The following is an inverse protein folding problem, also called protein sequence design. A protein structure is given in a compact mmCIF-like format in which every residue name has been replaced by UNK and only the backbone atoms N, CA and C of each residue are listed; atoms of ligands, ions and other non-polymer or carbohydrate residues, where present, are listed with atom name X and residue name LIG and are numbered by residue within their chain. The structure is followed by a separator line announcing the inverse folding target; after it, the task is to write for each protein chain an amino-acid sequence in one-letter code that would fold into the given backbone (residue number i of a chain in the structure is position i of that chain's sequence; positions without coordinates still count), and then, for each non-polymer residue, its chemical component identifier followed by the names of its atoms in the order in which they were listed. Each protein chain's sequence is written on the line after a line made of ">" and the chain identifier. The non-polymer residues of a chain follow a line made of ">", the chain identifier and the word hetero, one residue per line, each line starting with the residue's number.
data_IF_386484163367
#
_entry.id   IF_386484163367
#
_cell.length_a   1.000
_cell.length_b   1.000
_cell.length_c   1.000
_cell.angle_alpha   90.00
_cell.angle_beta   90.00
_cell.angle_gamma   90.00
#
_symmetry.space_group_name_H-M   'P 1'
#
loop_
_entity.id
_entity.type
_entity.pdbx_description
1 polymer ?
#
# COMPACT_ATOMS: atom_id res chain seq x y z
N UNK A 1 23.70 7.15 -0.77
CA UNK A 1 24.76 6.57 -0.30
C UNK A 1 24.69 5.03 0.00
N UNK A 2 25.26 4.22 -0.31
CA UNK A 2 25.22 2.46 -0.35
C UNK A 2 26.42 2.40 0.17
N UNK A 3 26.56 1.29 1.07
CA UNK A 3 27.70 0.43 1.28
C UNK A 3 26.99 -1.42 1.25
N UNK A 4 27.99 -2.13 0.38
CA UNK A 4 27.64 -3.30 0.16
C UNK A 4 29.01 -4.42 1.15
N UNK A 5 28.59 -5.35 1.97
CA UNK A 5 29.16 -6.25 2.43
C UNK A 5 29.27 -7.85 1.87
N UNK A 6 30.73 -8.08 0.90
CA UNK A 6 30.23 -9.70 0.21
C UNK A 6 31.12 -10.52 1.35
N UNK A 7 30.26 -11.42 1.19
CA UNK A 7 30.88 -12.88 1.65
C UNK A 7 30.63 -14.25 1.31
N UNK A 8 31.45 -14.89 0.62
CA UNK A 8 31.49 -16.09 -0.01
C UNK A 8 30.67 -17.16 0.36
N UNK A 9 30.66 -17.42 1.81
CA UNK A 9 29.47 -18.30 2.71
C UNK A 9 28.71 -17.65 2.80
N UNK A 10 28.07 -16.85 2.93
CA UNK A 10 27.02 -15.53 3.79
C UNK A 10 25.81 -14.99 3.05
N UNK A 11 26.31 -15.16 1.49
CA UNK A 11 26.04 -14.15 1.15
C UNK A 11 26.23 -12.81 1.04
N UNK A 12 25.51 -11.63 -0.01
CA UNK A 12 26.06 -10.43 0.15
C UNK A 12 24.45 -9.24 0.83
N UNK A 13 25.42 -8.55 2.05
CA UNK A 13 24.51 -7.24 2.58
C UNK A 13 24.59 -6.23 1.94
N UNK A 14 23.86 -5.59 1.73
CA UNK A 14 24.02 -3.82 1.37
C UNK A 14 22.50 -3.28 2.16
N UNK A 15 23.76 -2.08 2.55
CA UNK A 15 22.63 -1.04 2.96
C UNK A 15 22.45 0.46 2.19
N UNK A 16 21.26 1.17 2.12
CA UNK A 16 21.53 2.33 1.56
C UNK A 16 20.47 3.23 1.88
N UNK A 17 20.45 4.28 1.85
CA UNK A 17 19.53 5.75 2.50
C UNK A 17 19.09 5.84 1.12
N UNK A 18 17.70 5.99 1.00
CA UNK A 18 16.61 6.21 0.30
C UNK A 18 15.67 7.69 0.99
N UNK A 19 15.55 8.31 0.36
CA UNK A 19 14.29 9.57 0.29
C UNK A 19 13.16 9.60 -0.87
N UNK A 20 12.07 9.47 -0.51
CA UNK A 20 11.41 9.64 -1.22
C UNK A 20 10.58 11.02 -0.86
N UNK A 21 10.74 11.96 -2.16
CA UNK A 21 9.25 13.19 -2.36
C UNK A 21 8.15 13.15 -2.91
N UNK A 22 7.26 13.04 -2.38
CA UNK A 22 5.67 12.87 -2.87
C UNK A 22 5.08 14.10 -3.31
N UNK A 23 4.84 14.73 -3.96
CA UNK A 23 3.72 16.27 -4.29
C UNK A 23 2.01 15.89 -4.62
N UNK A 24 1.46 16.43 -3.90
CA UNK A 24 -0.26 16.09 -4.02
C UNK A 24 -0.50 17.26 -4.67
N UNK A 25 -0.86 17.63 -5.91
CA UNK A 25 -1.55 19.07 -6.00
C UNK A 25 -2.92 18.96 -6.49
N UNK A 26 -3.86 19.80 -6.02
CA UNK A 26 -5.08 20.14 -6.60
C UNK A 26 -5.30 21.77 -7.19
N UNK A 27 -6.06 21.12 -8.35
CA UNK A 27 -6.16 22.93 -9.58
C UNK A 27 -7.26 23.57 -8.45
N UNK A 28 -7.30 24.78 -9.01
CA UNK A 28 -8.01 25.67 -8.49
C UNK A 28 -9.44 25.19 -9.01
N UNK A 29 -10.23 24.63 -8.56
CA UNK A 29 -11.96 24.63 -8.52
C UNK A 29 -12.76 25.35 -8.05
N UNK A 30 -13.26 26.14 -9.42
CA UNK A 30 -14.35 26.92 -9.10
C UNK A 30 -15.54 26.07 -9.02
N UNK A 31 -16.20 25.61 -7.54
CA UNK A 31 -17.54 25.24 -7.28
C UNK A 31 -18.13 25.70 -7.35
N UNK A 32 -19.60 25.48 -8.24
CA UNK A 32 -20.77 26.94 -8.20
C UNK A 32 -21.69 26.25 -6.89
N UNK A 33 -21.89 26.60 -5.95
CA UNK A 33 -22.81 26.06 -5.20
C UNK A 33 -24.20 26.60 -5.34
N UNK A 34 -25.23 25.97 -6.05
CA UNK A 34 -26.51 26.39 -6.47
C UNK A 34 -27.44 26.18 -5.17
N UNK A 35 -27.92 27.49 -4.22
CA UNK A 35 -28.68 27.25 -3.55
C UNK A 35 -29.85 28.20 -4.28
N UNK A 36 -30.86 27.81 -4.10
CA UNK A 36 -32.45 28.04 -4.24
C UNK A 36 -32.23 29.89 -4.59
N UNK A 37 -31.51 30.53 -3.83
CA UNK A 37 -31.18 31.92 -3.86
C UNK A 37 -30.28 32.58 -4.01
N UNK A 38 -29.45 32.29 -4.12
CA UNK A 38 -27.50 32.25 -4.28
C UNK A 38 -26.99 31.83 -4.84
N UNK A 39 -26.50 31.97 -6.14
CA UNK A 39 -25.58 31.22 -6.39
C UNK A 39 -23.94 31.55 -5.95
N UNK A 40 -23.54 31.50 -5.33
CA UNK A 40 -22.04 31.77 -5.12
C UNK A 40 -20.90 31.00 -5.15
N UNK A 41 -20.06 31.47 -6.64
CA UNK A 41 -19.29 30.64 -6.75
C UNK A 41 -18.15 30.35 -6.02
N UNK A 42 -17.74 29.16 -4.58
CA UNK A 42 -16.82 29.56 -4.26
C UNK A 42 -15.70 28.56 -4.59
N UNK A 43 -14.62 30.04 -5.14
CA UNK A 43 -13.32 29.34 -5.61
C UNK A 43 -12.53 28.80 -4.64
N UNK A 44 -11.94 27.29 -4.61
CA UNK A 44 -10.74 26.73 -3.84
C UNK A 44 -9.47 27.13 -4.19
N UNK A 45 -8.55 27.54 -3.44
CA UNK A 45 -7.10 27.77 -4.05
C UNK A 45 -6.79 26.53 -4.19
N UNK A 46 -5.65 26.87 -5.14
CA UNK A 46 -4.54 25.73 -5.66
C UNK A 46 -4.29 25.37 -4.14
N UNK A 47 -4.48 24.20 -4.05
CA UNK A 47 -3.39 23.61 -2.95
C UNK A 47 -2.40 22.70 -3.00
N UNK A 48 -1.02 22.50 -2.29
CA UNK A 48 0.10 22.04 -2.94
C UNK A 48 0.46 21.15 -1.50
N UNK A 49 0.05 19.70 -1.26
CA UNK A 49 0.95 19.11 -0.27
C UNK A 49 2.20 18.38 -0.71
N UNK A 50 3.39 18.32 0.16
CA UNK A 50 4.70 17.80 0.21
C UNK A 50 5.19 17.08 1.21
N UNK A 51 4.86 15.74 0.81
CA UNK A 51 5.61 14.78 1.39
C UNK A 51 7.08 14.52 1.43
N UNK A 52 7.83 13.79 2.38
CA UNK A 52 9.25 13.15 2.37
C UNK A 52 9.52 12.34 3.55
N UNK A 53 9.54 10.72 2.92
CA UNK A 53 10.02 9.83 3.43
C UNK A 53 11.34 9.40 3.42
N UNK A 54 11.79 9.04 4.67
CA UNK A 54 13.37 8.92 4.54
C UNK A 54 13.85 7.51 5.30
N UNK A 55 14.45 6.36 4.40
CA UNK A 55 14.41 5.06 4.60
C UNK A 55 16.06 4.77 5.42
N UNK A 56 16.23 3.59 5.62
CA UNK A 56 17.19 2.63 5.65
C UNK A 56 16.87 1.68 4.83
N UNK A 57 17.37 1.40 4.08
CA UNK A 57 17.24 0.45 3.22
C UNK A 57 18.37 -0.92 3.46
N UNK A 58 17.89 -1.76 3.64
CA UNK A 58 19.07 -3.21 3.78
C UNK A 58 18.73 -4.38 2.63
N UNK A 59 19.39 -4.65 2.10
CA UNK A 59 19.19 -6.25 1.59
C UNK A 59 19.93 -7.27 1.94
N UNK A 60 19.70 -8.31 2.02
CA UNK A 60 20.11 -9.40 1.72
C UNK A 60 19.93 -10.18 0.69
N UNK A 61 21.02 -11.28 0.33
CA UNK A 61 20.93 -11.84 -0.83
C UNK A 61 22.09 -13.19 -0.69
N UNK A 62 21.49 -14.05 -0.12
CA UNK A 62 22.60 -15.46 -0.42
C UNK A 62 22.21 -16.01 -1.13
N UNK A 63 22.54 -16.64 -2.73
CA UNK A 63 22.20 -17.74 -4.00
C UNK A 63 23.08 -19.16 -3.86
N UNK A 64 22.79 -20.18 -3.67
CA UNK A 64 23.40 -21.73 -4.09
C UNK A 64 22.32 -22.37 -4.59
N UNK A 65 23.45 -22.75 -5.38
CA UNK A 65 22.36 -23.96 -6.18
C UNK A 65 21.49 -24.63 -5.77
N UNK A 66 21.01 -25.29 -4.58
CA UNK A 66 19.68 -25.97 -3.66
C UNK A 66 18.74 -24.70 -3.33
N UNK A 67 19.64 -23.88 -2.70
CA UNK A 67 18.79 -22.79 -1.73
C UNK A 67 19.30 -21.25 -2.00
N UNK A 68 18.06 -20.65 -2.25
CA UNK A 68 18.43 -19.16 -2.09
C UNK A 68 17.26 -18.56 -1.28
N UNK A 69 17.68 -17.62 -0.51
CA UNK A 69 17.24 -16.46 0.06
C UNK A 69 17.62 -15.02 -0.66
N UNK A 70 16.27 -13.63 -0.63
CA UNK A 70 16.46 -12.70 -0.60
C UNK A 70 15.43 -11.83 0.21
N UNK A 71 15.60 -10.88 0.80
CA UNK A 71 15.82 -10.20 1.84
C UNK A 71 15.52 -8.80 1.90
N UNK A 72 14.78 -7.93 1.64
CA UNK A 72 14.71 -6.83 1.26
C UNK A 72 14.11 -6.32 2.70
N UNK A 73 14.37 -4.97 3.47
CA UNK A 73 13.71 -4.21 4.44
C UNK A 73 14.06 -2.72 4.56
N UNK A 74 13.17 -2.15 4.83
CA UNK A 74 13.22 -0.58 4.90
C UNK A 74 12.20 -0.11 5.77
N UNK A 75 13.50 0.31 6.33
CA UNK A 75 13.48 1.03 8.20
C UNK A 75 13.16 2.61 8.22
N UNK A 76 12.11 3.07 8.48
CA UNK A 76 11.89 4.61 8.86
C UNK A 76 12.57 4.98 9.36
N UNK A 77 13.53 6.33 8.99
CA UNK A 77 13.87 7.73 9.97
C UNK A 77 12.97 8.66 10.37
N UNK A 78 12.53 8.77 9.28
CA UNK A 78 11.40 10.01 8.74
C UNK A 78 9.92 9.10 7.84
N UNK A 79 8.84 9.17 8.41
CA UNK A 79 7.85 8.53 7.66
C UNK A 79 6.53 9.13 7.92
N UNK A 80 5.96 9.82 6.48
CA UNK A 80 4.70 10.32 6.48
C UNK A 80 3.89 8.97 5.54
N UNK A 81 4.67 8.64 4.59
CA UNK A 81 3.49 8.14 4.01
C UNK A 81 3.97 6.34 4.10
N UNK A 82 4.94 6.25 3.97
CA UNK A 82 5.57 4.68 4.08
C UNK A 82 6.32 4.78 5.08
N UNK A 83 5.84 3.43 6.03
CA UNK A 83 6.41 3.20 7.26
C UNK A 83 7.12 2.18 6.77
N UNK A 84 7.49 1.05 7.76
CA UNK A 84 8.30 -0.57 8.06
C UNK A 84 7.77 -1.58 6.98
N UNK A 85 8.61 -1.48 6.08
CA UNK A 85 8.42 -3.00 4.35
C UNK A 85 9.55 -3.88 4.52
N UNK A 86 9.15 -5.21 4.84
CA UNK A 86 9.91 -6.19 4.79
C UNK A 86 9.35 -7.54 3.73
N UNK A 87 10.21 -7.03 2.65
CA UNK A 87 9.61 -8.33 1.48
C UNK A 87 10.97 -9.36 1.80
N UNK A 88 10.22 -10.70 1.65
CA UNK A 88 11.40 -11.58 1.89
C UNK A 88 10.93 -12.71 0.84
N UNK A 89 11.52 -13.52 -0.34
CA UNK A 89 11.74 -14.30 -1.35
C UNK A 89 13.01 -15.73 -0.28
N UNK A 90 12.33 -17.01 -0.44
CA UNK A 90 13.36 -17.95 -0.67
C UNK A 90 13.07 -19.19 -1.99
N UNK A 91 14.01 -19.84 -2.19
CA UNK A 91 13.50 -21.31 -2.86
C UNK A 91 14.17 -22.57 -2.29
N UNK A 92 13.88 -23.48 -2.59
CA UNK A 92 14.56 -24.88 -2.37
C UNK A 92 14.29 -25.52 -3.40
N UNK A 93 15.46 -26.18 -4.00
CA UNK A 93 15.38 -26.85 -4.97
C UNK A 93 15.60 -28.52 -4.79
N UNK A 94 14.26 -29.32 -4.82
CA UNK A 94 13.82 -30.59 -3.97
C UNK A 94 14.71 -31.31 -5.29
N UNK A 95 15.22 -31.18 -6.15
CA UNK A 95 15.85 -32.49 -7.66
C UNK A 95 15.56 -31.14 -8.36
N UNK A 96 15.77 -31.86 -9.39
CA UNK A 96 16.21 -30.96 -11.17
C UNK A 96 14.87 -30.83 -11.03
N UNK A 97 13.88 -30.80 -11.31
CA UNK A 97 12.63 -30.41 -12.09
C UNK A 97 11.05 -29.90 -10.99
N UNK A 98 11.94 -30.01 -9.93
CA UNK A 98 10.98 -29.65 -8.62
C UNK A 98 11.88 -28.29 -7.48
N UNK A 99 10.58 -27.61 -7.49
CA UNK A 99 11.35 -26.23 -6.50
C UNK A 99 10.07 -25.91 -6.21
N UNK A 100 10.45 -25.63 -4.45
CA UNK A 100 9.49 -24.37 -2.98
C UNK A 100 10.24 -23.46 -3.30
N UNK A 101 8.90 -22.32 -3.81
CA UNK A 101 9.05 -21.01 -3.29
C UNK A 101 8.33 -20.82 -2.54
N UNK A 102 9.16 -19.84 -1.41
CA UNK A 102 8.31 -19.16 -0.38
C UNK A 102 8.38 -17.44 -0.09
N UNK A 103 7.27 -16.47 -0.35
CA UNK A 103 6.85 -15.12 0.08
C UNK A 103 6.54 -15.00 0.69
N UNK A 104 7.74 -13.55 1.76
CA UNK A 104 6.67 -13.13 2.75
C UNK A 104 6.80 -11.64 2.43
N UNK A 105 6.12 -11.12 2.83
CA UNK A 105 5.95 -9.33 2.60
C UNK A 105 5.17 -8.64 3.37
N UNK A 106 5.50 -7.83 4.31
CA UNK A 106 5.12 -6.77 5.55
C UNK A 106 5.12 -5.45 5.01
N UNK A 107 3.76 -4.78 4.76
CA UNK A 107 3.79 -3.69 5.07
C UNK A 107 3.55 -2.57 5.60
N UNK A 108 3.23 -1.23 6.38
CA UNK A 108 2.77 -0.30 7.21
C UNK A 108 3.40 0.96 5.97
N UNK A 109 2.17 1.41 5.88
CA UNK A 109 1.67 3.01 4.62
C UNK A 109 0.78 2.91 5.02
N UNK A 110 0.81 4.53 4.84
CA UNK A 110 -0.94 4.89 4.71
C UNK A 110 -1.41 4.62 3.06
N UNK A 111 -3.16 4.90 3.39
CA UNK A 111 -4.04 4.33 2.14
C UNK A 111 -3.66 5.33 0.80
N UNK A 112 -3.92 5.16 -0.18
CA UNK A 112 -3.58 5.92 -1.16
C UNK A 112 -4.41 7.58 -1.06
N UNK A 113 -3.21 8.54 -1.19
CA UNK A 113 -3.14 9.71 -1.18
C UNK A 113 -5.07 10.28 -1.60
N UNK A 114 -5.52 9.99 -2.67
CA UNK A 114 -6.86 10.31 -2.52
C UNK A 114 -7.91 9.70 -2.11
N UNK A 115 -7.58 8.68 -1.20
CA UNK A 115 -8.23 8.24 -0.38
C UNK A 115 -8.34 9.22 1.17
N UNK A 116 -7.17 9.84 1.34
CA UNK A 116 -6.56 10.55 2.45
C UNK A 116 -7.77 11.53 2.15
N UNK A 117 -7.07 12.37 1.19
CA UNK A 117 -7.43 13.62 0.40
C UNK A 117 -8.11 13.89 -0.86
N UNK A 118 -9.39 14.33 -1.46
CA UNK A 118 -9.74 14.60 -2.31
C UNK A 118 -10.75 15.86 -2.43
N UNK A 119 -10.03 16.52 -3.61
CA UNK A 119 -10.87 17.59 -3.70
C UNK A 119 -11.63 17.38 -5.31
N UNK A 120 -13.19 17.85 -5.68
CA UNK A 120 -13.10 18.25 -6.88
C UNK A 120 -14.16 19.49 -6.76
N UNK A 121 -14.49 19.48 -8.04
CA UNK A 121 -16.24 20.75 -8.14
C UNK A 121 -17.32 20.14 -7.88
N UNK A 122 -17.26 19.06 -7.04
CA UNK A 122 -18.50 18.48 -6.91
C UNK A 122 -18.56 18.66 -4.97
N UNK A 123 -19.34 19.20 -4.54
CA UNK A 123 -19.20 19.53 -3.19
C UNK A 123 -19.16 17.86 -1.92
N UNK A 124 -19.77 17.14 -2.89
CA UNK A 124 -19.77 15.57 -2.20
C UNK A 124 -18.87 14.63 -2.12
N UNK A 125 -18.24 15.10 -3.06
CA UNK A 125 -16.52 14.27 -2.80
C UNK A 125 -15.35 15.43 -2.59
N UNK A 126 -15.44 16.13 -1.39
CA UNK A 126 -14.42 16.35 -1.05
C UNK A 126 -13.83 16.00 0.31
N UNK A 127 -12.88 15.65 0.83
CA UNK A 127 -12.65 15.57 2.23
C UNK A 127 -11.29 15.04 2.41
N UNK A 128 -11.24 15.44 3.78
CA UNK A 128 -9.65 15.61 4.02
C UNK A 128 -9.89 14.68 5.31
N UNK A 129 -9.60 13.69 5.46
CA UNK A 129 -8.94 12.82 6.68
C UNK A 129 -7.69 12.67 7.13
N UNK A 130 -6.37 13.32 6.18
CA UNK A 130 -5.22 12.75 6.14
C UNK A 130 -4.66 12.71 7.56
N UNK A 131 -4.79 13.91 8.61
CA UNK A 131 -4.63 14.05 9.96
C UNK A 131 -5.39 13.03 10.70
N UNK A 132 -6.08 12.38 10.34
CA UNK A 132 -6.85 11.11 11.05
C UNK A 132 -6.51 9.84 10.83
N UNK A 133 -5.92 9.70 9.85
CA UNK A 133 -5.58 8.87 9.30
C UNK A 133 -4.18 7.67 10.04
N UNK A 134 -4.43 6.96 10.25
CA UNK A 134 -4.06 5.76 10.54
C UNK A 134 -2.68 4.79 9.36
N UNK A 135 -2.03 4.01 9.76
CA UNK A 135 -1.33 2.97 8.74
C UNK A 135 -2.12 1.79 8.23
N UNK A 136 -2.46 1.49 7.40
CA UNK A 136 -2.50 0.18 6.69
C UNK A 136 -1.84 -0.79 7.23
N UNK A 137 -1.61 -1.87 7.97
CA UNK A 137 -0.42 -2.63 7.88
C UNK A 137 -1.20 -4.08 6.92
N UNK A 138 -0.41 -4.47 6.17
CA UNK A 138 -0.54 -5.57 4.92
C UNK A 138 0.73 -6.48 4.81
N UNK A 139 -0.19 -7.63 5.18
CA UNK A 139 1.04 -9.03 5.08
C UNK A 139 0.00 -10.34 4.48
N UNK A 140 1.75 -10.61 3.48
CA UNK A 140 1.04 -11.33 2.82
C UNK A 140 2.01 -12.98 3.46
N UNK A 141 1.55 -13.73 2.56
CA UNK A 141 2.54 -15.09 2.72
C UNK A 141 1.48 -15.56 1.31
N UNK A 142 3.04 -16.19 0.36
CA UNK A 142 2.34 -16.86 -0.55
C UNK A 142 3.55 -18.69 -0.43
N UNK A 143 2.77 -19.55 -0.68
CA UNK A 143 4.27 -20.77 -1.13
C UNK A 143 3.46 -21.31 -2.15
N UNK A 144 4.23 -21.76 -3.01
CA UNK A 144 4.34 -22.52 -4.33
C UNK A 144 5.31 -23.34 -4.33
N UNK A 145 4.53 -24.71 -4.44
CA UNK A 145 5.63 -26.18 -5.64
C UNK A 145 5.42 -26.30 -6.62
N UNK A 146 6.34 -26.06 -7.58
CA UNK A 146 6.19 -26.28 -8.59
C UNK A 146 7.13 -27.50 -9.31
N UNK A 147 6.35 -27.91 -9.87
CA UNK A 147 6.89 -29.45 -10.60
C UNK A 147 6.99 -29.02 -12.08
N UNK A 148 8.15 -29.56 -13.03
CA UNK A 148 8.35 -29.26 -14.41
C UNK A 148 7.26 -29.73 -15.54
N UNK A 149 7.29 -31.03 -14.87
CA UNK A 149 5.89 -31.93 -15.31
C UNK A 149 4.69 -32.41 -14.91
N UNK A 150 4.17 -31.60 -14.12
CA UNK A 150 3.05 -31.62 -13.57
C UNK A 150 2.09 -29.77 -13.33
N UNK A 151 3.00 -28.73 -13.56
CA UNK A 151 2.31 -27.65 -13.22
C UNK A 151 3.08 -27.38 -11.62
N UNK A 152 2.09 -26.13 -11.10
CA UNK A 152 2.45 -25.70 -10.17
C UNK A 152 1.12 -25.55 -9.41
N UNK A 153 1.47 -25.87 -8.17
CA UNK A 153 0.60 -25.02 -7.15
C UNK A 153 0.78 -24.28 -6.35
N UNK A 154 -0.18 -23.81 -6.02
CA UNK A 154 0.54 -22.19 -4.66
C UNK A 154 -0.91 -22.03 -3.83
N UNK A 155 -0.43 -21.69 -2.93
CA UNK A 155 -1.17 -21.12 -1.62
C UNK A 155 -0.83 -19.71 -0.89
N UNK A 156 -1.38 -18.81 -1.10
CA UNK A 156 -1.45 -17.71 -0.57
C UNK A 156 -2.79 -17.32 0.71
N UNK A 157 -2.02 -16.31 1.75
CA UNK A 157 -2.77 -15.44 2.38
C UNK A 157 -2.50 -14.07 2.41
N UNK A 158 -3.24 -13.32 2.50
CA UNK A 158 -3.05 -11.77 3.14
C UNK A 158 -4.37 -11.57 4.22
N UNK A 159 -3.36 -10.48 4.75
CA UNK A 159 -3.94 -9.65 5.83
C UNK A 159 -3.99 -7.90 5.38
N UNK A 160 -4.96 -8.04 5.58
CA UNK A 160 -4.92 -5.91 6.40
C UNK A 160 -5.46 -5.45 7.15
N UNK A 161 -4.85 -5.01 8.26
CA UNK A 161 -5.33 -3.83 9.02
C UNK A 161 -5.41 -2.55 8.59
N UNK A 162 -6.64 -2.00 9.10
CA UNK A 162 -6.81 -0.33 8.90
C UNK A 162 -6.98 -0.15 8.12
N UNK A 163 -7.35 -1.43 6.93
CA UNK A 163 -7.94 -1.21 5.85
C UNK A 163 -9.14 0.11 5.37
N UNK A 164 -9.00 0.68 4.54
CA UNK A 164 -9.64 2.01 3.92
C UNK A 164 -10.61 1.80 2.83
N UNK A 165 -11.74 1.97 3.45
CA UNK A 165 -12.70 1.70 2.27
C UNK A 165 -13.72 2.54 1.76
N UNK A 166 -14.32 2.90 0.74
CA UNK A 166 -15.79 3.99 0.65
C UNK A 166 -17.28 3.11 1.24
N UNK A 167 -17.96 3.67 2.15
CA UNK A 167 -19.00 2.99 2.45
C UNK A 167 -20.09 3.03 1.99
N UNK A 168 -20.70 2.02 1.58
CA UNK A 168 -21.94 2.08 0.50
C UNK A 168 -22.79 2.82 1.29
N UNK A 169 -23.80 4.21 0.77
CA UNK A 169 -24.89 4.39 0.79
C UNK A 169 -25.89 3.27 1.63
N UNK A 170 -26.18 4.23 2.99
CA UNK A 170 -27.18 3.26 3.41
C UNK A 170 -28.31 2.50 2.75
N UNK A 171 -29.05 1.69 2.40
CA UNK A 171 -29.83 1.01 1.77
C UNK A 171 -31.11 1.21 2.16
N UNK A 172 -31.79 2.67 1.36
CA UNK A 172 -33.15 3.66 1.43
C UNK A 172 -32.92 4.93 1.31
N UNK A 173 -31.93 5.16 1.03
CA UNK A 173 -31.69 6.48 0.78
C UNK A 173 -32.42 6.22 -1.06
N UNK A 174 -33.48 7.08 -0.95
CA UNK A 174 -34.16 7.20 -2.38
C UNK A 174 -34.28 8.57 -2.43
N UNK A 175 -33.60 9.47 -1.77
CA UNK A 175 -33.67 11.35 -1.71
C UNK A 175 -32.75 11.78 -3.43
N UNK A 176 -33.14 12.14 -4.26
CA UNK A 176 -32.71 13.01 -5.09
C UNK A 176 -32.66 14.29 -4.49
N UNK A 177 -32.52 14.08 -2.96
CA UNK A 177 -32.43 15.62 -2.37
C UNK A 177 -30.53 14.97 -2.28
N UNK A 178 -30.03 16.73 -2.13
CA UNK A 178 -28.77 17.66 -2.09
C UNK A 178 -27.77 16.98 -1.13
N UNK A 179 -28.05 15.74 -0.25
CA UNK A 179 -26.87 15.19 0.80
C UNK A 179 -26.12 14.35 0.29
N UNK A 180 -25.29 14.34 -1.14
CA UNK A 180 -24.28 13.84 -1.19
C UNK A 180 -23.06 13.73 -0.16
N UNK A 181 -23.16 13.46 1.12
CA UNK A 181 -21.92 13.91 2.06
C UNK A 181 -21.46 12.89 2.11
N UNK A 182 -22.09 11.56 1.37
CA UNK A 182 -21.97 10.35 1.94
C UNK A 182 -20.77 9.26 1.77
N UNK A 183 -19.68 10.07 0.80
CA UNK A 183 -18.99 9.02 0.47
C UNK A 183 -17.31 9.31 0.73
N UNK A 184 -17.25 9.31 1.87
CA UNK A 184 -16.25 9.79 2.86
C UNK A 184 -15.72 8.40 3.14
N UNK A 185 -14.19 8.49 2.80
CA UNK A 185 -13.40 6.99 3.38
C UNK A 185 -13.39 6.34 4.61
N UNK A 186 -13.91 5.67 5.23
CA UNK A 186 -14.20 4.83 6.33
C UNK A 186 -12.75 3.40 6.22
N UNK A 187 -12.54 4.06 7.85
CA UNK A 187 -10.95 3.46 8.35
C UNK A 187 -11.90 1.50 8.48
N UNK A 188 -11.74 0.35 8.21
CA UNK A 188 -12.18 -0.82 8.94
C UNK A 188 -11.29 -0.93 10.44
N UNK A 189 -12.26 -1.02 11.28
CA UNK A 189 -11.33 -1.86 12.91
C UNK A 189 -11.62 -3.51 12.62
N UNK A 190 -11.69 -3.93 11.45
CA UNK A 190 -11.77 -5.23 11.43
C UNK A 190 -10.40 -5.88 10.66
N UNK A 191 -10.14 -7.06 10.59
CA UNK A 191 -8.43 -7.68 10.29
C UNK A 191 -9.49 -8.30 8.88
N UNK A 192 -9.10 -7.74 7.47
CA UNK A 192 -9.41 -8.35 6.46
C UNK A 192 -8.44 -9.72 6.32
N UNK A 193 -8.68 -10.80 5.87
CA UNK A 193 -8.09 -11.73 5.25
C UNK A 193 -8.62 -12.71 3.93
N UNK A 194 -8.04 -12.77 2.85
CA UNK A 194 -8.02 -13.17 1.72
C UNK A 194 -7.03 -14.54 1.87
N UNK A 195 -7.80 -15.61 1.27
CA UNK A 195 -7.01 -17.00 1.17
C UNK A 195 -7.32 -17.30 -0.46
N UNK A 196 -6.50 -17.63 -0.72
CA UNK A 196 -6.27 -17.87 -2.17
C UNK A 196 -5.39 -19.58 -2.58
N UNK A 197 -5.72 -20.36 -3.05
CA UNK A 197 -5.55 -21.50 -3.67
C UNK A 197 -5.47 -21.49 -5.52
N UNK A 198 -4.45 -21.63 -5.89
CA UNK A 198 -4.54 -21.85 -6.90
C UNK A 198 -3.47 -23.00 -7.93
N UNK A 199 -3.73 -23.51 -8.63
CA UNK A 199 -3.72 -24.74 -9.52
C UNK A 199 -2.99 -24.32 -11.02
#
# INVERSE_FOLDING_TARGET
>A
AGVALLGKAWGTLEGTIRQLATRQGFENLAATTQDATTSETISSPETFYSYSDTHIKGRYTNQKERVGVKAEVYLPLQATLQGFVLDAKAYLKLGDERFLRGWFEQRNQLPALNMLRYQSNYTAFNWDIFEQSAMESHVRLKAELEDKRFGSISAQVKTLNNGYFFEAPIAGYTGLGTDYTLLNPVRSNEVITERSLSY
#
